data_IF_570210236929
#
_entry.id   IF_570210236929
#
_cell.length_a   1.000
_cell.length_b   1.000
_cell.length_c   1.000
_cell.angle_alpha   90.00
_cell.angle_beta   90.00
_cell.angle_gamma   90.00
#
_symmetry.space_group_name_H-M   'P 1'
#
loop_
_entity.id
_entity.type
_entity.pdbx_description
1 polymer ?
#
# COMPACT_ATOMS: atom_id res chain seq x y z
N UNK A 1 -6.39 -9.47 69.91
CA UNK A 1 -7.14 -9.47 68.74
C UNK A 1 -6.06 -9.59 67.30
N UNK A 2 -5.83 -10.64 66.59
CA UNK A 2 -5.75 -11.08 65.83
C UNK A 2 -5.42 -12.57 65.78
N UNK A 3 -6.03 -13.44 64.32
CA UNK A 3 -5.86 -15.04 64.60
C UNK A 3 -4.97 -15.10 63.53
N UNK A 4 -4.33 -16.17 63.28
CA UNK A 4 -4.63 -16.85 62.21
C UNK A 4 -4.07 -18.30 62.31
N UNK A 5 -4.52 -19.54 61.69
CA UNK A 5 -4.78 -21.05 62.07
C UNK A 5 -3.69 -21.67 61.46
N UNK A 6 -3.87 -23.04 61.83
CA UNK A 6 -2.75 -23.88 61.74
C UNK A 6 -2.66 -24.71 60.30
N UNK A 7 -2.09 -25.66 59.52
CA UNK A 7 -1.44 -26.08 58.44
C UNK A 7 -1.92 -27.76 58.75
N UNK A 8 -2.77 -27.96 58.00
CA UNK A 8 -2.92 -29.22 57.72
C UNK A 8 -3.08 -29.45 55.88
N UNK A 9 -2.46 -29.89 55.16
CA UNK A 9 -2.39 -31.48 54.08
C UNK A 9 -1.96 -32.48 54.54
N UNK A 10 -1.93 -33.70 53.84
CA UNK A 10 -2.02 -34.15 52.80
C UNK A 10 -2.76 -35.09 51.60
N UNK A 11 -3.05 -34.49 50.61
CA UNK A 11 -3.42 -36.12 49.80
C UNK A 11 -4.73 -36.71 49.82
N UNK A 12 -5.38 -36.24 48.64
CA UNK A 12 -6.06 -37.27 48.09
C UNK A 12 -6.24 -36.51 46.13
N UNK A 13 -5.26 -37.22 45.09
CA UNK A 13 -5.64 -37.40 43.88
C UNK A 13 -6.28 -38.44 44.00
N UNK A 14 -7.48 -37.85 43.19
CA UNK A 14 -8.25 -39.02 41.88
C UNK A 14 -7.94 -38.66 41.00
N UNK A 15 -7.37 -39.83 39.62
CA UNK A 15 -7.10 -39.81 38.62
C UNK A 15 -8.32 -39.31 37.68
N UNK A 16 -8.45 -38.74 36.63
CA UNK A 16 -9.54 -38.61 36.10
C UNK A 16 -8.90 -38.78 34.92
N UNK A 17 -8.92 -40.32 34.38
CA UNK A 17 -9.59 -40.33 33.16
C UNK A 17 -9.53 -39.45 31.74
N UNK A 18 -8.28 -39.57 30.69
CA UNK A 18 -8.50 -38.58 29.79
C UNK A 18 -9.42 -39.38 28.55
N UNK A 19 -10.58 -39.56 28.60
CA UNK A 19 -11.59 -39.60 27.41
C UNK A 19 -11.08 -38.63 26.56
N UNK A 20 -10.92 -38.71 25.19
CA UNK A 20 -10.98 -37.91 24.17
C UNK A 20 -12.23 -37.30 24.24
N UNK A 21 -12.53 -36.00 24.64
CA UNK A 21 -13.92 -35.04 24.16
C UNK A 21 -14.57 -35.61 22.90
N UNK A 22 -16.02 -36.45 23.32
CA UNK A 22 -17.02 -36.83 21.85
C UNK A 22 -17.27 -34.95 22.03
N UNK A 23 -16.82 -34.30 20.94
CA UNK A 23 -17.62 -33.16 20.28
C UNK A 23 -18.67 -33.21 20.07
N UNK A 24 -19.59 -33.16 20.81
CA UNK A 24 -21.09 -33.34 20.69
C UNK A 24 -21.68 -32.05 19.24
N UNK A 25 -22.31 -32.66 18.34
CA UNK A 25 -22.36 -32.11 16.84
C UNK A 25 -22.80 -31.06 17.41
N UNK A 26 -23.79 -31.00 18.27
CA UNK A 26 -24.38 -30.06 18.97
C UNK A 26 -23.57 -28.31 19.76
N UNK A 27 -22.64 -28.67 20.27
CA UNK A 27 -21.51 -27.91 20.94
C UNK A 27 -20.84 -27.75 19.85
N UNK A 28 -20.50 -28.41 18.73
CA UNK A 28 -19.73 -28.01 16.91
C UNK A 28 -20.97 -26.81 16.78
N UNK A 29 -21.93 -27.18 16.19
CA UNK A 29 -22.76 -25.95 15.60
C UNK A 29 -22.99 -25.00 16.81
N UNK A 30 -23.03 -25.25 18.16
CA UNK A 30 -23.06 -23.78 19.02
C UNK A 30 -21.87 -23.33 18.77
N UNK A 31 -20.61 -23.72 18.75
CA UNK A 31 -19.54 -22.95 18.52
C UNK A 31 -19.11 -22.24 17.19
N UNK A 32 -19.68 -23.10 15.74
CA UNK A 32 -20.07 -22.20 14.59
C UNK A 32 -20.72 -20.70 14.71
N UNK A 33 -21.73 -21.31 15.43
CA UNK A 33 -22.80 -20.22 15.36
C UNK A 33 -22.08 -18.72 16.32
N UNK A 34 -21.87 -18.86 17.61
CA UNK A 34 -20.82 -18.01 18.45
C UNK A 34 -19.31 -17.43 17.33
N UNK A 35 -18.82 -17.97 16.80
CA UNK A 35 -17.78 -17.49 15.34
C UNK A 35 -18.45 -17.10 14.82
N UNK A 36 -19.60 -16.84 13.77
CA UNK A 36 -20.58 -16.62 13.28
C UNK A 36 -21.01 -15.11 13.75
N UNK A 37 -21.29 -15.09 14.73
CA UNK A 37 -21.65 -13.89 15.38
C UNK A 37 -20.65 -12.99 15.81
N UNK A 38 -19.27 -13.49 16.02
CA UNK A 38 -18.19 -12.73 16.48
C UNK A 38 -17.75 -12.52 15.22
N UNK A 39 -17.71 -12.91 14.10
CA UNK A 39 -16.75 -12.44 13.06
C UNK A 39 -17.28 -10.84 12.52
N UNK A 40 -16.51 -9.59 12.55
CA UNK A 40 -16.78 -8.79 11.80
C UNK A 40 -17.75 -8.72 10.36
N UNK A 41 -18.91 -8.16 11.03
CA UNK A 41 -20.07 -7.81 9.74
C UNK A 41 -19.07 -8.16 8.29
N UNK A 42 -19.03 -9.61 7.91
CA UNK A 42 -18.16 -9.53 6.39
C UNK A 42 -19.06 -9.33 5.55
N UNK A 43 -18.20 -8.38 4.41
CA UNK A 43 -18.95 -7.39 3.43
C UNK A 43 -19.44 -8.79 3.07
N UNK A 44 -20.93 -8.88 2.38
CA UNK A 44 -21.58 -9.16 1.66
C UNK A 44 -20.93 -9.53 0.07
N UNK A 45 -21.26 -10.84 -0.81
CA UNK A 45 -20.91 -10.62 -1.94
C UNK A 45 -21.16 -9.94 -3.17
N UNK A 46 -22.09 -9.15 -2.52
CA UNK A 46 -22.66 -7.69 -3.32
C UNK A 46 -21.81 -6.83 -3.34
N UNK A 47 -21.50 -6.60 -2.03
CA UNK A 47 -20.45 -5.00 -1.58
C UNK A 47 -19.20 -5.50 -2.28
N UNK A 48 -18.62 -6.46 -1.88
CA UNK A 48 -17.36 -7.36 -2.26
C UNK A 48 -16.92 -7.31 -3.87
N UNK A 49 -18.29 -7.64 -4.67
CA UNK A 49 -18.14 -7.50 -6.06
C UNK A 49 -18.32 -5.50 -6.76
N UNK A 50 -18.65 -4.94 -5.61
CA UNK A 50 -18.93 -3.25 -5.97
C UNK A 50 -17.83 -2.73 -5.90
N UNK A 51 -16.92 -3.15 -4.71
CA UNK A 51 -15.99 -2.70 -4.20
C UNK A 51 -14.53 -3.34 -5.61
N UNK A 52 -14.83 -4.27 -5.73
CA UNK A 52 -13.81 -5.04 -7.00
C UNK A 52 -14.28 -4.21 -8.70
N UNK A 53 -14.97 -3.80 -8.88
CA UNK A 53 -15.77 -3.20 -9.85
C UNK A 53 -14.99 -1.56 -9.53
N UNK A 54 -15.25 -0.64 -8.60
CA UNK A 54 -14.43 0.57 -8.50
C UNK A 54 -13.04 0.25 -8.34
N UNK A 55 -12.43 -0.59 -7.66
CA UNK A 55 -10.72 -0.91 -7.87
C UNK A 55 -10.39 -1.03 -9.37
N UNK A 56 -11.31 -1.82 -10.40
CA UNK A 56 -10.52 -1.61 -11.60
C UNK A 56 -11.26 -0.46 -12.03
N UNK A 57 -12.01 0.24 -12.00
CA UNK A 57 -12.39 1.61 -12.28
C UNK A 57 -11.08 2.59 -12.36
N UNK A 58 -10.39 2.57 -10.96
CA UNK A 58 -9.39 3.03 -10.80
C UNK A 58 -8.34 3.02 -11.37
N UNK A 59 -7.66 1.29 -11.32
CA UNK A 59 -6.66 0.91 -12.21
C UNK A 59 -6.86 1.52 -13.57
N UNK A 60 -8.17 1.57 -14.59
CA UNK A 60 -8.05 1.70 -15.66
C UNK A 60 -8.05 3.50 -15.54
N UNK A 61 -8.41 3.95 -14.56
CA UNK A 61 -7.68 5.69 -14.71
C UNK A 61 -6.34 5.91 -14.72
N UNK A 62 -5.64 5.23 -14.15
CA UNK A 62 -4.43 5.45 -13.85
C UNK A 62 -3.51 4.50 -15.12
N UNK A 63 -3.61 3.19 -15.53
CA UNK A 63 -3.06 2.94 -16.55
C UNK A 63 -3.02 3.60 -18.32
N UNK A 64 -4.32 3.66 -18.82
CA UNK A 64 -4.41 4.04 -20.07
C UNK A 64 -4.57 5.32 -20.00
N UNK A 65 -5.38 6.27 -18.72
CA UNK A 65 -5.37 7.61 -18.50
C UNK A 65 -4.27 8.16 -17.87
N UNK A 66 -3.80 7.83 -17.07
CA UNK A 66 -2.46 8.80 -16.21
C UNK A 66 -0.53 8.01 -16.85
N UNK A 67 -0.69 6.79 -16.95
CA UNK A 67 1.14 6.56 -17.28
C UNK A 67 1.11 6.32 -18.37
N UNK A 68 0.12 5.76 -19.24
CA UNK A 68 0.49 5.86 -21.20
C UNK A 68 0.54 7.52 -21.66
N UNK A 69 0.16 8.87 -20.96
CA UNK A 69 0.02 9.88 -21.91
C UNK A 69 1.72 10.37 -21.21
N UNK A 70 1.73 10.08 -19.90
CA UNK A 70 2.83 11.29 -19.30
C UNK A 70 4.38 10.12 -18.97
N UNK A 71 5.26 11.03 -18.76
CA UNK A 71 6.74 10.33 -18.16
C UNK A 71 6.43 9.68 -16.81
N UNK A 72 7.53 8.79 -17.04
CA UNK A 72 7.95 7.91 -16.12
C UNK A 72 7.84 8.78 -14.71
N UNK A 73 8.54 9.44 -14.18
CA UNK A 73 8.68 10.38 -13.41
C UNK A 73 7.16 11.07 -13.05
N UNK A 74 6.89 12.02 -13.85
CA UNK A 74 6.13 12.71 -13.65
C UNK A 74 4.46 12.18 -13.37
N UNK A 75 4.62 11.09 -13.99
CA UNK A 75 3.66 10.29 -13.20
C UNK A 75 3.56 10.10 -11.91
N UNK A 76 4.52 9.16 -11.35
CA UNK A 76 5.42 8.76 -9.89
C UNK A 76 5.16 10.22 -9.20
N UNK A 77 5.30 11.37 -9.63
CA UNK A 77 5.24 12.58 -8.71
C UNK A 77 3.69 12.65 -8.60
N UNK A 78 3.08 12.68 -9.57
CA UNK A 78 1.84 13.16 -9.52
C UNK A 78 0.78 12.22 -8.66
N UNK A 79 0.92 11.36 -8.44
CA UNK A 79 0.58 10.26 -8.06
C UNK A 79 1.11 9.91 -6.47
N UNK A 80 1.83 10.85 -6.24
CA UNK A 80 2.32 10.87 -4.93
C UNK A 80 1.65 11.91 -4.28
N UNK A 81 1.62 12.89 -5.51
CA UNK A 81 1.06 14.23 -4.69
C UNK A 81 -0.64 14.26 -4.74
N UNK A 82 -1.39 12.73 -5.18
CA UNK A 82 -2.54 12.67 -5.01
C UNK A 82 -2.86 11.86 -3.96
N UNK A 83 -1.97 10.90 -3.72
CA UNK A 83 -1.64 10.26 -2.71
C UNK A 83 -1.58 10.83 -1.26
N UNK A 84 -0.67 11.64 -1.16
CA UNK A 84 -1.02 12.70 -0.28
C UNK A 84 -2.19 13.33 -0.10
N UNK A 85 -2.48 14.02 -0.81
CA UNK A 85 -3.68 14.53 -0.70
C UNK A 85 -5.06 13.75 -0.32
N UNK A 86 -4.97 12.65 -0.35
CA UNK A 86 -6.42 11.60 0.10
C UNK A 86 -6.24 10.81 1.40
N UNK A 87 -4.50 10.90 1.69
CA UNK A 87 -4.11 10.18 2.86
C UNK A 87 -4.27 11.23 4.27
N UNK A 88 -3.71 12.48 4.07
CA UNK A 88 -4.34 14.00 4.88
C UNK A 88 -5.57 13.84 5.23
N UNK A 89 -6.45 13.60 3.93
CA UNK A 89 -8.03 13.55 4.31
C UNK A 89 -8.94 12.72 4.82
N UNK A 90 -8.02 11.28 4.76
CA UNK A 90 -8.40 9.70 5.77
C UNK A 90 -7.70 10.13 6.75
N UNK A 91 -7.05 10.60 7.12
CA UNK A 91 -6.44 10.95 8.59
C UNK A 91 -7.32 11.96 9.50
N UNK A 92 -7.64 12.83 8.85
CA UNK A 92 -7.91 13.94 9.58
C UNK A 92 -9.33 14.63 8.16
N UNK A 93 -10.35 13.56 8.62
CA UNK A 93 -11.48 13.95 7.64
C UNK A 93 -12.42 15.18 8.49
N UNK A 94 -12.35 16.00 9.42
CA UNK A 94 -13.25 16.73 9.93
C UNK A 94 -12.67 18.20 9.61
N UNK A 95 -11.15 18.40 9.27
CA UNK A 95 -10.37 19.64 8.84
C UNK A 95 -10.76 19.60 7.85
N UNK A 96 -11.35 20.95 7.28
CA UNK A 96 -12.18 21.64 6.52
C UNK A 96 -10.62 22.04 5.63
N UNK A 97 -9.51 22.56 5.93
CA UNK A 97 -8.48 22.50 5.12
C UNK A 97 -8.33 21.76 4.13
N UNK A 98 -8.49 20.03 4.59
CA UNK A 98 -8.10 18.96 3.43
C UNK A 98 -9.11 18.62 2.41
N UNK A 99 -10.41 19.21 2.64
CA UNK A 99 -11.38 18.92 2.07
C UNK A 99 -11.45 20.17 0.44
N UNK A 100 -10.60 20.72 0.47
CA UNK A 100 -10.33 22.03 -0.48
C UNK A 100 -9.24 22.23 -1.43
N UNK A 101 -8.55 22.18 -2.34
CA UNK A 101 -7.46 22.28 -2.78
C UNK A 101 -7.88 23.48 -3.97
N UNK A 102 -6.84 24.65 -4.39
CA UNK A 102 -6.73 25.59 -5.36
C UNK A 102 -6.08 24.84 -6.60
N UNK A 103 -6.46 25.15 -7.79
CA UNK A 103 -6.17 24.61 -8.54
C UNK A 103 -4.67 25.34 -9.21
N UNK A 104 -4.65 26.79 -8.91
CA UNK A 104 -3.64 28.08 -8.99
C UNK A 104 -2.36 27.69 -7.95
N UNK A 105 -2.60 26.55 -6.78
CA UNK A 105 -1.50 26.47 -6.00
C UNK A 105 0.05 25.62 -7.05
N UNK A 106 1.06 26.80 -7.01
CA UNK A 106 2.04 26.14 -8.39
C UNK A 106 2.13 24.80 -8.13
N UNK A 107 2.33 23.54 -6.73
CA UNK A 107 2.26 22.49 -7.07
C UNK A 107 1.08 21.69 -7.42
N UNK A 108 -0.29 21.85 -7.22
CA UNK A 108 -1.46 21.23 -7.86
C UNK A 108 -1.26 21.77 -9.16
N UNK A 109 -1.33 22.48 -9.51
CA UNK A 109 -1.29 23.28 -11.31
C UNK A 109 -0.13 22.24 -11.96
N UNK A 110 1.15 22.29 -11.62
CA UNK A 110 2.02 21.35 -12.56
C UNK A 110 1.47 19.88 -12.31
N UNK A 111 0.84 19.43 -10.74
CA UNK A 111 1.10 17.88 -10.82
C UNK A 111 -0.34 17.14 -11.08
N UNK A 112 -1.30 18.39 -10.74
CA UNK A 112 -2.72 17.75 -11.32
C UNK A 112 -3.31 18.16 -12.22
N UNK A 113 -3.69 19.28 -12.72
CA UNK A 113 -3.80 20.43 -13.55
C UNK A 113 -3.36 19.93 -15.29
N UNK A 114 -1.67 20.00 -15.23
CA UNK A 114 -1.23 19.91 -15.98
C UNK A 114 -0.78 18.97 -17.27
N UNK A 115 -0.87 17.70 -16.06
CA UNK A 115 -1.21 16.53 -16.25
C UNK A 115 -1.85 15.24 -16.49
N UNK A 116 -2.15 14.75 -17.57
CA UNK A 116 -3.35 13.91 -18.53
C UNK A 116 -4.03 13.43 -17.46
N UNK A 117 -4.95 13.22 -17.45
CA UNK A 117 -5.40 11.95 -16.61
C UNK A 117 -5.24 11.98 -15.05
N UNK A 118 -4.52 12.90 -14.32
CA UNK A 118 -4.64 13.00 -12.92
C UNK A 118 -5.56 13.73 -12.21
N UNK A 119 -6.24 14.75 -12.88
CA UNK A 119 -7.83 15.40 -12.63
C UNK A 119 -8.93 14.79 -12.69
N UNK A 120 -9.11 13.50 -13.49
CA UNK A 120 -9.83 12.84 -14.02
C UNK A 120 -10.22 11.51 -12.93
N UNK A 121 -8.92 11.44 -12.29
CA UNK A 121 -8.43 10.34 -10.82
C UNK A 121 -9.36 10.97 -9.62
N UNK A 122 -8.82 12.52 -9.63
CA UNK A 122 -9.17 13.13 -8.63
C UNK A 122 -10.73 13.63 -8.57
N UNK A 123 -11.22 13.63 -9.31
CA UNK A 123 -12.26 14.04 -9.76
C UNK A 123 -13.39 12.62 -9.25
N UNK A 124 -12.91 11.62 -9.44
CA UNK A 124 -13.30 10.05 -9.35
C UNK A 124 -13.29 9.94 -7.68
N UNK A 125 -12.38 10.57 -6.92
CA UNK A 125 -12.15 10.17 -5.72
C UNK A 125 -12.98 10.70 -5.13
N UNK A 126 -13.89 11.93 -5.54
CA UNK A 126 -14.79 12.91 -5.06
C UNK A 126 -15.01 13.83 -4.42
N UNK A 127 -13.46 14.64 -5.54
CA UNK A 127 -13.75 16.09 -5.79
C UNK A 127 -14.90 16.54 -6.54
N UNK A 128 -14.97 17.72 -6.58
CA UNK A 128 -16.14 18.13 -7.69
C UNK A 128 -15.16 20.17 -8.26
N UNK A 129 -15.13 20.27 -9.02
CA UNK A 129 -14.85 21.87 -9.44
C UNK A 129 -16.20 22.88 -9.14
N UNK A 130 -15.74 23.83 -7.84
CA UNK A 130 -16.84 24.78 -7.24
C UNK A 130 -16.00 26.05 -7.86
N UNK A 131 -16.70 26.93 -7.51
CA UNK A 131 -16.44 28.39 -8.21
C UNK A 131 -16.98 28.92 -6.87
N UNK A 132 -16.10 29.44 -5.93
CA UNK A 132 -16.00 30.20 -4.94
C UNK A 132 -15.71 31.60 -5.02
N UNK A 133 -16.45 32.91 -4.62
CA UNK A 133 -15.50 34.04 -5.22
C UNK A 133 -14.77 34.81 -6.55
N UNK A 134 -15.23 34.27 -7.79
CA UNK A 134 -15.01 34.52 -8.74
C UNK A 134 -13.63 33.41 -8.60
N UNK A 135 -12.76 32.04 -7.73
CA UNK A 135 -11.65 31.90 -8.15
C UNK A 135 -12.56 30.08 -8.25
N UNK A 136 -11.73 29.32 -8.61
CA UNK A 136 -12.16 27.55 -9.45
C UNK A 136 -11.87 27.25 -7.32
N UNK A 137 -12.17 25.93 -7.47
CA UNK A 137 -11.91 25.30 -6.05
C UNK A 137 -12.41 23.98 -6.65
N UNK A 138 -11.87 22.52 -5.82
CA UNK A 138 -12.02 21.57 -5.86
C UNK A 138 -12.20 21.12 -4.42
N UNK A 139 -13.99 20.86 -4.40
CA UNK A 139 -14.31 20.71 -2.93
C UNK A 139 -14.57 19.01 -2.85
N UNK A 140 -14.23 18.09 -2.03
CA UNK A 140 -14.40 17.29 -1.14
C UNK A 140 -15.93 16.64 -0.95
N UNK A 141 -16.59 15.61 -1.40
CA UNK A 141 -17.64 15.20 -0.49
C UNK A 141 -17.37 13.98 0.55
N UNK A 142 -17.94 14.26 1.93
CA UNK A 142 -17.81 13.28 2.30
C UNK A 142 -18.73 11.96 1.84
N UNK A 143 -19.59 12.11 1.06
CA UNK A 143 -20.23 11.00 0.73
C UNK A 143 -19.42 10.12 0.15
N UNK A 144 -18.09 10.70 -0.61
CA UNK A 144 -17.34 9.78 -1.19
C UNK A 144 -16.50 9.11 -0.26
N UNK A 145 -16.67 8.66 0.22
CA UNK A 145 -15.55 8.12 1.52
C UNK A 145 -14.80 6.61 1.35
N UNK A 146 -16.22 6.19 0.45
CA UNK A 146 -15.64 4.90 0.43
C UNK A 146 -14.79 4.41 -0.77
N UNK A 147 -15.31 5.56 -1.91
CA UNK A 147 -14.47 5.92 -3.22
C UNK A 147 -13.04 6.41 -3.08
N UNK A 148 -12.52 7.43 -2.01
CA UNK A 148 -11.91 8.01 -1.32
C UNK A 148 -10.53 6.22 -0.80
N UNK A 149 -11.47 5.45 0.00
CA UNK A 149 -10.52 4.67 0.68
C UNK A 149 -9.72 3.59 -0.74
N UNK A 150 -10.99 3.32 -1.34
CA UNK A 150 -10.09 2.28 -2.59
C UNK A 150 -9.51 2.96 -3.37
N UNK A 151 -9.66 3.72 -3.68
CA UNK A 151 -8.51 4.64 -4.80
C UNK A 151 -7.44 4.93 -4.92
N UNK A 152 -7.21 5.57 -3.01
CA UNK A 152 -5.94 5.55 -2.09
C UNK A 152 -5.48 4.25 -1.92
N UNK A 153 -6.05 2.96 -2.07
CA UNK A 153 -5.60 1.33 -1.85
C UNK A 153 -4.90 1.19 -2.96
N UNK A 154 -6.01 1.46 -4.05
CA UNK A 154 -5.22 1.29 -5.32
C UNK A 154 -3.82 2.05 -5.67
N UNK A 155 -4.15 3.58 -4.54
CA UNK A 155 -2.70 4.57 -5.39
C UNK A 155 -1.38 3.58 -5.02
N UNK A 156 -1.66 3.32 -3.88
CA UNK A 156 -0.50 2.69 -2.89
C UNK A 156 0.16 1.46 -3.46
N UNK A 157 -0.80 0.53 -4.02
CA UNK A 157 0.07 -0.52 -5.53
C UNK A 157 0.76 0.10 -5.96
N UNK A 158 0.35 0.89 -6.68
CA UNK A 158 0.96 1.84 -7.62
C UNK A 158 2.27 2.31 -7.59
N UNK A 159 2.74 3.03 -6.49
CA UNK A 159 3.55 4.07 -5.85
C UNK A 159 4.10 2.79 -5.91
N UNK A 160 4.07 1.66 -4.78
CA UNK A 160 4.69 0.47 -3.95
C UNK A 160 5.44 0.14 -5.95
N UNK A 161 4.34 -0.32 -6.54
CA UNK A 161 5.03 -1.58 -7.22
C UNK A 161 6.04 -0.21 -8.50
N UNK A 162 6.17 0.94 -8.70
CA UNK A 162 6.92 2.18 -9.14
C UNK A 162 8.17 2.11 -8.17
N UNK A 163 8.56 2.18 -6.67
CA UNK A 163 9.11 2.13 -6.41
C UNK A 163 10.22 0.55 -6.07
N UNK A 164 9.46 -1.08 -6.27
CA UNK A 164 9.93 -1.68 -6.57
C UNK A 164 10.63 -2.02 -7.82
N UNK A 165 10.00 -0.96 -8.63
CA UNK A 165 10.59 -1.72 -9.87
C UNK A 165 12.32 -0.37 -10.61
N UNK A 166 11.67 0.70 -9.90
CA UNK A 166 13.11 1.50 -9.63
C UNK A 166 14.04 1.05 -8.51
N UNK A 167 13.99 0.25 -7.57
CA UNK A 167 14.73 -0.41 -6.82
C UNK A 167 15.72 -1.91 -7.94
N UNK A 168 14.28 -2.21 -8.32
CA UNK A 168 15.82 -3.25 -9.26
C UNK A 168 16.45 -3.14 -10.55
N UNK A 169 15.76 -1.77 -11.20
CA UNK A 169 16.77 -1.03 -12.24
C UNK A 169 17.97 -0.42 -11.71
N UNK A 170 18.16 0.39 -10.30
CA UNK A 170 19.56 0.76 -9.54
C UNK A 170 20.32 -0.86 -9.39
N UNK A 171 19.44 -1.88 -8.85
CA UNK A 171 20.62 -3.01 -8.59
C UNK A 171 21.11 -4.04 -9.68
N UNK A 172 20.65 -3.83 -10.97
CA UNK A 172 20.66 -4.38 -12.17
C UNK A 172 21.97 -3.54 -12.52
N UNK A 173 21.86 -1.75 -12.36
CA UNK A 173 23.08 -1.07 -12.89
C UNK A 173 24.43 -1.07 -12.01
N UNK A 174 23.92 -1.35 -10.70
CA UNK A 174 25.12 -1.71 -9.96
C UNK A 174 26.16 -3.15 -10.47
N UNK A 175 25.00 -4.34 -10.24
CA UNK A 175 25.77 -5.48 -10.47
C UNK A 175 26.49 -5.55 -12.01
N UNK A 176 26.10 -4.66 -12.88
CA UNK A 176 26.61 -4.75 -14.41
C UNK A 176 27.87 -4.09 -14.42
N UNK A 177 27.75 -3.07 -13.70
CA UNK A 177 29.30 -2.17 -13.16
C UNK A 177 30.29 -2.80 -12.16
N UNK A 178 29.80 -4.18 -11.07
CA UNK A 178 30.86 -4.82 -10.88
C UNK A 178 31.37 -5.26 -11.46
N UNK A 179 30.13 -6.40 -12.51
CA UNK A 179 31.12 -7.61 -13.53
C UNK A 179 31.62 -6.81 -14.56
N UNK A 180 31.78 -5.85 -15.11
CA UNK A 180 32.72 -4.92 -16.20
C UNK A 180 33.92 -4.47 -15.44
N UNK A 181 33.42 -3.96 -14.48
CA UNK A 181 35.21 -3.91 -13.67
C UNK A 181 35.61 -4.99 -12.87
N UNK A 182 35.32 -6.46 -12.75
CA UNK A 182 36.02 -7.09 -12.59
C UNK A 182 36.68 -7.78 -14.12
N UNK A 183 35.82 -7.84 -15.13
CA UNK A 183 36.18 -7.79 -16.83
C UNK A 183 37.43 -7.29 -16.93
N UNK A 184 37.45 -5.96 -16.65
CA UNK A 184 38.68 -4.91 -16.77
C UNK A 184 39.91 -5.34 -15.93
N UNK A 185 39.77 -6.17 -14.72
CA UNK A 185 41.02 -6.47 -14.08
C UNK A 185 41.54 -7.60 -14.36
N UNK A 186 40.76 -8.21 -14.83
CA UNK A 186 41.42 -9.74 -14.98
C UNK A 186 42.04 -9.79 -16.67
N UNK A 187 41.47 -8.84 -17.60
CA UNK A 187 42.32 -8.75 -19.04
C UNK A 187 43.99 -7.86 -18.50
N UNK A 188 44.39 -7.80 -17.60
CA UNK A 188 45.15 -7.08 -16.99
C UNK A 188 46.99 -7.18 -16.40
N UNK A 189 46.77 -8.71 -16.25
CA UNK A 189 47.98 -9.65 -15.87
C UNK A 189 48.11 -10.98 -16.45
N UNK A 190 48.28 -10.75 -18.17
CA UNK A 190 49.42 -11.47 -18.85
C UNK A 190 50.56 -11.04 -19.85
N UNK A 191 51.31 -10.09 -18.80
CA UNK A 191 52.56 -9.76 -19.58
C UNK A 191 53.82 -10.78 -18.96
N UNK A 192 53.64 -11.55 -20.57
CA UNK A 192 54.68 -12.46 -20.27
C UNK A 192 56.12 -11.99 -19.94
N UNK A 193 57.16 -12.00 -18.83
CA UNK A 193 58.42 -11.66 -19.07
C UNK A 193 59.27 -12.00 -20.20
N UNK A 194 59.57 -11.33 -21.06
CA UNK A 194 60.19 -12.18 -22.65
C UNK A 194 61.82 -12.63 -21.80
N UNK A 195 62.05 -13.88 -22.22
CA UNK A 195 63.29 -14.52 -21.82
C UNK A 195 64.33 -13.25 -22.77
N UNK A 196 65.68 -13.53 -21.82
CA UNK A 196 66.40 -12.79 -22.49
C UNK A 196 67.38 -13.69 -22.16
N UNK A 197 68.07 -14.23 -23.43
CA UNK A 197 69.15 -14.85 -23.93
C UNK A 197 70.28 -15.15 -23.25
N UNK A 198 71.33 -15.46 -22.83
CA UNK A 198 73.00 -15.46 -22.64
C UNK A 198 73.40 -14.83 -23.98
N UNK A 199 74.37 -14.37 -24.11
CA UNK A 199 75.40 -14.46 -24.87
C UNK A 199 76.86 -13.76 -24.67
N UNK A 200 77.75 -14.67 -23.93
CA UNK A 200 79.20 -14.50 -23.60
C UNK A 200 79.67 -13.31 -24.39
#
# INVERSE_FOLDING_TARGET
MSQSPPSSGPAALPAAETAPPTISADALAAAAERRTRELPAQKSAAQLAKEHERKQKFRRLIDPGITRPNNKEDTVSSLNTVLKIAENLLNDPDNPKYHQFKPTNSVIQRELVKRKGVLEYVVELGFRAEVENFQPYYRWNKRHLEELKVGTEVLHEFVDLYKQKEAQATVSKVSQKEVQGANRREGKEFDFPASTEDSD
#
